data_IF_247761201243
#
_entry.id   IF_247761201243
#
_cell.length_a   1.000
_cell.length_b   1.000
_cell.length_c   1.000
_cell.angle_alpha   90.00
_cell.angle_beta   90.00
_cell.angle_gamma   90.00
#
_symmetry.space_group_name_H-M   'P 1'
#
loop_
_entity.id
_entity.type
_entity.pdbx_description
1 polymer ?
#
# COMPACT_ATOMS: atom_id res chain seq x y z
N UNK A 1 0.58 -1.40 24.28
CA UNK A 1 2.23 -1.44 23.51
C UNK A 1 2.71 -0.55 22.71
N UNK A 2 3.68 0.00 23.25
CA UNK A 2 4.16 0.95 22.24
C UNK A 2 5.23 0.23 21.40
N UNK A 3 4.84 0.00 20.16
CA UNK A 3 5.83 -0.64 19.23
C UNK A 3 7.36 0.34 19.27
N UNK A 4 8.10 0.44 20.45
CA UNK A 4 9.36 1.17 19.74
C UNK A 4 9.78 1.59 18.47
N UNK A 5 10.39 3.07 18.45
CA UNK A 5 10.91 3.41 17.18
C UNK A 5 11.67 2.73 15.91
N UNK A 6 10.44 1.92 15.16
CA UNK A 6 11.10 1.47 13.89
C UNK A 6 11.05 2.28 12.83
N UNK A 7 12.30 3.06 12.94
CA UNK A 7 12.11 4.10 11.34
C UNK A 7 12.17 2.83 10.15
N UNK A 8 12.13 1.76 10.07
CA UNK A 8 12.32 0.94 9.10
C UNK A 8 11.37 -0.19 9.38
N UNK A 9 10.40 -0.95 8.48
CA UNK A 9 9.61 -2.14 8.87
C UNK A 9 10.43 -3.30 8.60
N UNK A 10 10.14 -4.10 9.25
CA UNK A 10 11.03 -5.71 8.71
C UNK A 10 9.89 -5.95 6.96
N UNK A 11 10.36 -6.94 6.53
CA UNK A 11 9.72 -6.95 4.80
C UNK A 11 8.70 -7.85 5.44
N UNK A 12 7.48 -7.85 5.67
CA UNK A 12 6.19 -7.83 6.11
C UNK A 12 5.65 -8.69 4.99
N UNK A 13 5.85 -8.29 3.60
CA UNK A 13 5.51 -8.53 2.48
C UNK A 13 5.71 -10.03 2.15
N UNK A 14 7.00 -10.70 2.22
CA UNK A 14 7.36 -11.95 2.56
C UNK A 14 6.50 -12.90 3.37
N UNK A 15 5.40 -12.47 3.78
CA UNK A 15 4.97 -13.40 4.55
C UNK A 15 3.60 -14.15 4.18
N UNK A 16 3.46 -15.65 3.97
CA UNK A 16 3.16 -15.98 2.71
C UNK A 16 1.84 -16.51 2.95
N UNK A 17 1.16 -16.47 4.13
CA UNK A 17 -0.07 -17.06 4.76
C UNK A 17 -0.71 -16.02 5.80
N UNK A 18 0.19 -14.51 5.46
CA UNK A 18 -0.60 -13.45 6.19
C UNK A 18 -2.35 -12.87 5.85
N UNK A 19 -3.03 -12.98 6.53
CA UNK A 19 -4.56 -12.50 5.55
C UNK A 19 -4.89 -11.67 6.07
N UNK A 20 -4.12 -11.00 7.50
CA UNK A 20 -4.69 -9.93 7.99
C UNK A 20 -3.45 -9.17 8.60
N UNK A 21 -2.84 -8.21 8.47
CA UNK A 21 -1.98 -6.81 9.05
C UNK A 21 -2.28 -5.78 9.91
N UNK A 22 -2.15 -5.41 11.06
CA UNK A 22 -2.57 -4.21 11.36
C UNK A 22 -1.27 -3.79 11.60
N UNK A 23 -1.23 -2.12 11.21
CA UNK A 23 0.21 -1.28 11.38
C UNK A 23 -0.50 -0.45 13.00
N UNK A 24 -0.46 -0.54 13.86
CA UNK A 24 -0.88 0.87 15.33
C UNK A 24 0.13 1.67 15.76
N UNK A 25 0.26 3.11 15.63
CA UNK A 25 1.02 3.65 16.55
C UNK A 25 2.68 3.46 16.36
N UNK A 26 3.06 2.69 14.77
CA UNK A 26 4.39 2.61 14.54
C UNK A 26 5.01 3.90 14.17
N UNK A 27 5.89 4.27 14.15
CA UNK A 27 7.15 5.87 14.07
C UNK A 27 7.90 5.50 12.27
N UNK A 28 7.07 5.31 11.71
CA UNK A 28 7.30 4.81 10.16
C UNK A 28 6.75 6.35 9.41
N UNK A 29 8.08 6.26 8.65
CA UNK A 29 7.44 7.83 7.74
C UNK A 29 7.61 7.36 6.09
N UNK A 30 7.90 5.71 5.62
CA UNK A 30 7.25 5.25 4.33
C UNK A 30 6.77 3.59 4.92
N UNK A 31 5.86 3.58 3.54
CA UNK A 31 6.00 1.89 3.48
C UNK A 31 6.42 1.77 2.23
N UNK A 32 7.56 1.32 2.09
CA UNK A 32 8.17 0.85 0.76
C UNK A 32 8.32 -0.52 -0.01
N UNK A 33 9.94 -0.54 -1.06
CA UNK A 33 9.54 -1.77 -1.57
C UNK A 33 10.08 -2.49 -0.60
N UNK A 34 10.89 -2.08 0.85
CA UNK A 34 11.73 -2.79 1.91
C UNK A 34 10.17 -3.48 2.59
N UNK A 35 9.33 -2.63 3.03
CA UNK A 35 8.03 -3.30 3.58
C UNK A 35 7.39 -4.62 3.07
N UNK A 36 7.38 -4.36 1.62
CA UNK A 36 6.78 -5.22 0.22
C UNK A 36 7.49 -6.35 0.26
N UNK A 37 9.16 -6.18 1.02
CA UNK A 37 9.80 -7.31 0.83
C UNK A 37 10.64 -7.81 -0.80
N UNK A 38 10.66 -6.74 -1.76
CA UNK A 38 10.94 -6.76 -2.49
C UNK A 38 12.49 -6.05 -3.54
N UNK A 39 12.96 -5.36 -2.34
CA UNK A 39 14.24 -5.18 -2.90
C UNK A 39 14.84 -6.30 -3.26
N UNK A 40 15.48 -7.04 -2.92
CA UNK A 40 16.49 -7.99 -3.53
C UNK A 40 16.30 -8.86 -4.35
N UNK A 41 14.93 -8.98 -5.00
CA UNK A 41 14.70 -9.57 -6.49
C UNK A 41 15.31 -8.80 -7.90
N UNK A 42 15.88 -7.78 -7.52
CA UNK A 42 17.19 -7.47 -8.33
C UNK A 42 18.34 -8.19 -8.64
N UNK A 43 18.60 -8.67 -7.53
CA UNK A 43 20.09 -9.99 -7.85
C UNK A 43 19.28 -11.80 -7.87
N UNK A 44 18.21 -11.87 -8.59
CA UNK A 44 17.69 -12.98 -8.99
C UNK A 44 18.19 -13.10 -9.57
N UNK A 45 19.30 -14.67 -10.00
CA UNK A 45 19.85 -15.31 -11.48
C UNK A 45 18.79 -16.10 -12.08
N UNK A 46 17.64 -14.72 -13.07
CA UNK A 46 16.59 -14.93 -13.63
C UNK A 46 17.26 -15.43 -14.88
N UNK A 47 17.01 -16.69 -16.12
CA UNK A 47 17.40 -16.95 -16.59
C UNK A 47 17.30 -16.05 -18.15
N UNK A 48 18.10 -15.63 -18.98
CA UNK A 48 17.34 -14.74 -20.30
C UNK A 48 16.95 -15.46 -21.27
N UNK A 49 15.39 -13.96 -20.62
CA UNK A 49 14.19 -13.93 -21.45
C UNK A 49 12.88 -14.79 -20.36
N UNK A 50 13.26 -15.17 -18.90
CA UNK A 50 12.47 -15.77 -17.79
C UNK A 50 11.60 -14.17 -17.51
N UNK A 51 10.37 -14.38 -17.34
CA UNK A 51 9.63 -13.53 -16.41
C UNK A 51 9.31 -13.65 -15.68
N UNK A 52 10.30 -13.49 -14.31
CA UNK A 52 10.03 -13.54 -12.94
C UNK A 52 8.83 -13.04 -12.25
N UNK A 53 7.68 -13.44 -11.45
CA UNK A 53 6.74 -12.96 -10.99
C UNK A 53 6.89 -13.21 -9.50
N UNK A 54 7.24 -11.89 -8.69
CA UNK A 54 6.91 -11.85 -7.76
C UNK A 54 5.72 -11.09 -6.88
N UNK A 55 5.22 -11.85 -5.83
CA UNK A 55 3.89 -11.36 -5.38
C UNK A 55 4.28 -11.65 -3.69
N UNK A 56 4.36 -9.88 -3.89
CA UNK A 56 4.26 -9.56 -2.35
C UNK A 56 2.82 -9.22 -1.43
N UNK A 57 2.20 -10.46 -0.38
CA UNK A 57 1.23 -10.38 0.56
C UNK A 57 0.30 -11.41 -0.06
N UNK A 58 0.57 -12.02 -0.66
CA UNK A 58 -0.53 -13.02 -1.92
C UNK A 58 -1.69 -13.42 -0.53
N UNK A 59 -1.69 -13.22 0.12
CA UNK A 59 -2.76 -13.81 0.79
C UNK A 59 -3.41 -12.77 1.62
N UNK A 60 -2.80 -11.65 1.73
CA UNK A 60 -3.69 -10.50 2.34
C UNK A 60 -4.89 -9.82 2.19
N UNK A 61 -5.48 -10.24 2.82
CA UNK A 61 -7.13 -9.66 2.69
C UNK A 61 -7.60 -8.19 3.51
N UNK A 62 -6.86 -8.17 4.54
CA UNK A 62 -7.34 -6.99 5.54
C UNK A 62 -6.14 -6.40 5.64
N UNK A 63 -5.92 -5.18 5.51
CA UNK A 63 -4.87 -4.14 6.25
C UNK A 63 -5.72 -2.79 6.72
N UNK A 64 -4.72 -3.18 8.00
CA UNK A 64 -5.47 -1.96 8.82
C UNK A 64 -4.29 -1.33 8.98
N UNK A 65 -4.45 0.37 9.27
CA UNK A 65 -3.10 1.41 9.69
C UNK A 65 -3.88 2.37 10.41
N UNK A 66 -3.46 2.52 11.56
CA UNK A 66 -4.10 3.21 12.06
C UNK A 66 -2.59 4.21 13.28
N UNK A 67 -2.97 5.91 13.55
CA UNK A 67 -2.08 6.11 13.95
C UNK A 67 -0.73 6.29 13.87
N UNK A 68 0.07 6.19 12.68
CA UNK A 68 1.15 6.55 11.98
C UNK A 68 1.19 8.05 11.40
N UNK A 69 1.11 8.79 12.95
CA UNK A 69 1.51 10.37 12.65
C UNK A 69 2.87 10.44 11.50
N UNK A 70 3.51 10.25 11.33
CA UNK A 70 4.76 10.33 10.34
C UNK A 70 5.30 9.89 9.27
N UNK A 71 3.64 8.87 9.22
CA UNK A 71 3.56 7.83 7.89
C UNK A 71 3.30 8.92 6.05
N UNK A 72 4.20 9.61 5.24
CA UNK A 72 4.11 10.48 4.45
C UNK A 72 3.74 9.72 2.88
N UNK A 73 4.38 8.48 3.25
CA UNK A 73 4.32 8.10 2.32
C UNK A 73 4.50 6.57 1.78
N UNK A 74 3.34 6.30 1.33
CA UNK A 74 2.93 4.28 0.52
C UNK A 74 3.15 4.65 -0.88
N UNK A 75 5.09 3.33 -0.99
CA UNK A 75 4.84 3.80 -2.55
C UNK A 75 4.12 2.99 -3.63
N UNK A 76 4.39 3.69 -4.47
CA UNK A 76 3.19 3.22 -5.46
C UNK A 76 4.44 2.82 -6.51
N UNK A 77 5.10 1.62 -6.36
CA UNK A 77 5.90 0.91 -7.79
C UNK A 77 5.35 1.11 -9.55
N UNK A 78 5.68 2.42 -9.55
CA UNK A 78 5.59 2.36 -11.10
C UNK A 78 7.33 2.38 -11.63
N UNK A 79 7.38 0.89 -11.95
CA UNK A 79 8.29 0.62 -12.67
C UNK A 79 8.80 1.50 -13.61
N UNK A 80 9.44 2.43 -13.93
CA UNK A 80 10.04 3.49 -14.62
C UNK A 80 9.61 2.50 -15.66
N UNK A 81 9.00 2.68 -16.48
CA UNK A 81 9.11 1.89 -18.21
C UNK A 81 10.20 2.41 -19.09
N UNK A 82 11.07 2.59 -18.86
CA UNK A 82 12.21 3.47 -19.12
C UNK A 82 14.13 3.26 -18.76
N UNK A 83 13.84 2.55 -18.18
CA UNK A 83 15.46 2.74 -17.35
C UNK A 83 14.98 0.82 -17.06
N UNK A 84 15.71 -0.04 -17.66
CA UNK A 84 16.87 -0.32 -18.39
C UNK A 84 16.81 -1.85 -19.54
N UNK A 85 17.53 -2.16 -20.37
CA UNK A 85 17.61 -3.27 -20.75
C UNK A 85 16.75 -4.45 -21.40
N UNK A 86 16.03 -4.80 -22.17
CA UNK A 86 15.04 -5.45 -22.69
C UNK A 86 15.06 -7.45 -22.40
N UNK A 87 16.24 -7.39 -21.28
CA UNK A 87 16.63 -8.69 -21.01
C UNK A 87 16.00 -9.60 -19.82
N UNK A 88 15.00 -8.59 -18.75
CA UNK A 88 14.98 -9.30 -17.50
C UNK A 88 13.45 -8.50 -17.01
N UNK A 89 12.26 -8.65 -17.16
CA UNK A 89 11.16 -8.19 -17.01
C UNK A 89 10.47 -8.96 -16.02
N UNK A 90 11.00 -8.31 -14.29
CA UNK A 90 10.03 -8.63 -13.52
C UNK A 90 8.53 -8.06 -13.29
N UNK A 91 7.64 -8.90 -13.07
CA UNK A 91 6.08 -8.63 -12.70
C UNK A 91 5.85 -8.92 -11.18
N UNK A 92 5.45 -7.39 -10.41
CA UNK A 92 5.29 -7.12 -9.18
C UNK A 92 3.65 -7.48 -8.87
N UNK A 93 3.34 -8.42 -8.34
CA UNK A 93 1.62 -8.46 -7.77
C UNK A 93 1.83 -8.27 -6.37
N UNK A 94 1.54 -7.34 -5.80
CA UNK A 94 1.10 -6.61 -4.95
C UNK A 94 -0.31 -6.82 -3.99
N UNK A 95 -0.18 -7.39 -2.77
CA UNK A 95 -2.00 -7.85 -2.43
C UNK A 95 -3.03 -7.71 -3.30
N UNK A 96 -2.20 -9.38 -3.99
CA UNK A 96 -3.58 -9.39 -5.06
C UNK A 96 -5.00 -10.25 -4.41
N UNK A 97 -5.15 -10.22 -3.35
CA UNK A 97 -6.38 -10.76 -2.22
C UNK A 97 -6.73 -9.52 -1.87
N UNK A 98 -6.65 -8.39 -1.42
CA UNK A 98 -6.90 -7.12 -0.35
C UNK A 98 -8.51 -6.92 -1.17
N UNK A 99 -9.16 -7.04 0.05
CA UNK A 99 -10.45 -7.07 0.14
C UNK A 99 -10.75 -5.77 0.81
N UNK A 100 -10.16 -5.05 2.40
CA UNK A 100 -9.98 -4.31 3.24
C UNK A 100 -9.37 -3.42 3.13
N UNK A 101 -9.46 -2.35 3.22
CA UNK A 101 -8.14 -1.57 3.55
C UNK A 101 -9.26 0.08 4.51
N UNK A 102 -8.37 0.25 5.68
CA UNK A 102 -8.66 0.83 6.45
C UNK A 102 -7.62 1.49 7.03
N UNK A 103 -7.40 3.12 7.08
CA UNK A 103 -6.48 3.86 7.30
C UNK A 103 -7.52 4.82 8.30
N UNK A 104 -6.82 5.08 9.51
CA UNK A 104 -6.91 6.10 10.65
C UNK A 104 -5.99 6.70 11.25
N UNK A 105 -6.32 8.24 11.35
CA UNK A 105 -5.60 9.28 11.98
C UNK A 105 -3.63 8.93 11.32
N UNK A 106 -3.53 9.45 9.69
CA UNK A 106 -2.85 9.28 9.88
C UNK A 106 -2.63 10.33 8.41
N UNK A 107 -1.80 11.99 9.33
CA UNK A 107 -2.52 13.23 8.93
C UNK A 107 -1.74 13.36 7.36
N UNK A 108 -0.62 12.73 7.32
CA UNK A 108 0.89 13.19 6.69
C UNK A 108 0.66 12.04 5.32
N UNK A 109 -0.02 10.87 5.34
CA UNK A 109 -0.18 10.37 4.19
C UNK A 109 -0.32 11.13 3.07
N UNK A 110 0.46 10.88 1.99
CA UNK A 110 -0.13 11.73 0.73
C UNK A 110 -1.44 11.56 -0.30
N UNK A 111 -1.10 9.69 -0.64
CA UNK A 111 -2.15 9.62 -1.49
C UNK A 111 -1.47 7.83 -1.50
N UNK A 112 -2.46 7.16 -1.79
CA UNK A 112 -2.73 5.63 -2.17
C UNK A 112 -2.26 5.31 -3.25
N UNK A 113 -1.35 3.99 -2.86
CA UNK A 113 -0.45 3.52 -4.21
C UNK A 113 -1.56 3.25 -5.49
N UNK A 114 -1.01 2.97 -6.84
CA UNK A 114 -2.18 2.42 -7.47
C UNK A 114 -2.52 0.85 -7.29
N UNK A 115 -0.90 0.31 -6.96
CA UNK A 115 -1.36 -1.53 -7.12
C UNK A 115 -2.69 -1.63 -5.50
N UNK A 116 -2.76 -0.29 -4.99
CA UNK A 116 -4.01 -0.57 -3.88
C UNK A 116 -5.46 -0.19 -4.21
N UNK A 117 -5.01 0.53 -5.02
CA UNK A 117 -6.33 1.14 -5.79
C UNK A 117 -7.01 0.26 -6.37
N UNK A 118 -6.11 -0.50 -7.18
CA UNK A 118 -6.08 -1.58 -8.19
C UNK A 118 -6.88 -2.86 -8.07
N UNK A 119 -6.50 -3.72 -6.73
CA UNK A 119 -6.53 -4.31 -5.85
C UNK A 119 -8.30 -4.83 -5.78
N UNK A 120 -8.52 -6.17 -5.68
CA UNK A 120 -10.09 -6.12 -5.59
C UNK A 120 -10.97 -5.91 -4.16
N UNK A 121 -11.12 -4.53 -3.90
CA UNK A 121 -11.23 -4.16 -2.41
C UNK A 121 -12.91 -3.91 -2.81
N UNK A 122 -13.07 -4.48 -1.60
CA UNK A 122 -14.58 -4.21 -1.79
C UNK A 122 -15.00 -3.23 -0.18
N UNK A 123 -14.23 -2.70 0.70
CA UNK A 123 -14.13 -1.74 1.70
C UNK A 123 -12.96 -0.22 1.56
N UNK A 124 -13.43 0.42 1.51
CA UNK A 124 -11.93 1.23 1.83
C UNK A 124 -12.43 2.73 2.90
N UNK A 125 -11.96 2.35 3.78
CA UNK A 125 -12.13 3.60 5.35
C UNK A 125 -11.03 4.04 5.40
N UNK A 126 -11.86 5.53 5.44
CA UNK A 126 -10.28 6.90 5.44
C UNK A 126 -10.88 7.46 6.90
N UNK A 127 -10.18 7.65 8.11
CA UNK A 127 -10.84 8.95 8.90
C UNK A 127 -10.15 9.32 9.38
N UNK A 128 -9.76 10.77 9.72
CA UNK A 128 -9.11 11.67 10.14
C UNK A 128 -7.48 11.65 9.08
N UNK A 129 -7.51 11.57 7.94
CA UNK A 129 -6.54 11.56 7.52
C UNK A 129 -6.77 12.69 6.31
N UNK A 130 -5.67 13.73 6.70
CA UNK A 130 -6.55 15.10 5.72
C UNK A 130 -6.24 14.86 4.58
N UNK A 131 -4.93 14.43 3.69
CA UNK A 131 -4.03 14.71 2.58
C UNK A 131 -5.03 13.79 2.35
N UNK A 132 -5.60 12.56 2.70
CA UNK A 132 -6.50 11.40 1.85
C UNK A 132 -7.66 11.95 1.39
N UNK A 133 -8.09 12.70 2.95
CA UNK A 133 -9.34 12.77 2.70
C UNK A 133 -9.84 13.98 1.55
N UNK A 134 -8.71 14.80 1.80
CA UNK A 134 -8.60 15.60 0.46
C UNK A 134 -8.57 15.49 -1.21
N UNK A 135 -7.80 13.89 -1.21
CA UNK A 135 -7.97 13.56 -2.74
C UNK A 135 -8.89 13.03 -2.99
N UNK A 136 -9.74 12.07 -1.73
CA UNK A 136 -10.52 10.77 -1.94
C UNK A 136 -11.54 11.26 -1.36
N UNK A 137 -11.64 12.24 -1.02
CA UNK A 137 -12.86 12.88 -0.42
C UNK A 137 -14.25 13.01 -1.48
N UNK A 138 -15.73 12.16 -0.93
CA UNK A 138 -16.45 12.33 -1.92
C UNK A 138 -16.77 13.32 -2.70
N UNK A 139 -17.30 13.04 -3.63
CA UNK A 139 -18.19 14.60 -4.69
C UNK A 139 -16.84 15.40 -5.34
N UNK A 140 -15.59 15.61 -4.01
CA UNK A 140 -15.03 16.87 -4.01
C UNK A 140 -13.61 16.59 -4.24
N UNK A 141 -13.03 15.25 -4.25
CA UNK A 141 -11.40 14.48 -4.31
C UNK A 141 -11.26 15.01 -5.80
N UNK A 142 -10.02 15.26 -5.47
CA UNK A 142 -9.17 15.42 -6.59
C UNK A 142 -8.90 14.05 -7.89
N UNK A 143 -9.33 12.72 -6.99
CA UNK A 143 -8.96 11.71 -7.09
C UNK A 143 -10.36 10.08 -6.72
N UNK A 144 -11.18 11.21 -6.44
CA UNK A 144 -12.53 10.33 -6.15
C UNK A 144 -12.76 9.27 -7.56
N UNK A 145 -12.47 9.78 -8.74
CA UNK A 145 -12.59 8.83 -9.85
C UNK A 145 -12.31 7.68 -9.54
N UNK A 146 -10.69 7.64 -8.82
CA UNK A 146 -10.11 6.40 -8.82
C UNK A 146 -10.66 5.41 -7.63
N UNK A 147 -11.52 5.84 -7.15
CA UNK A 147 -11.80 5.04 -5.80
C UNK A 147 -13.47 4.88 -5.95
N UNK A 148 -14.60 5.26 -6.59
CA UNK A 148 -15.46 5.62 -6.93
C UNK A 148 -16.73 4.28 -7.07
N UNK A 149 -15.27 3.08 -7.74
CA UNK A 149 -15.97 1.80 -7.71
C UNK A 149 -15.93 0.57 -6.94
N UNK A 150 -15.15 1.18 -5.80
CA UNK A 150 -15.10 0.95 -4.74
C UNK A 150 -16.53 0.43 -3.80
N UNK A 151 -17.19 -0.98 -3.75
CA UNK A 151 -18.66 -0.91 -3.23
C UNK A 151 -19.25 -0.30 -2.04
N UNK A 152 -17.91 -0.14 -1.42
CA UNK A 152 -18.60 0.05 0.28
C UNK A 152 -17.12 0.95 0.54
N UNK A 153 -16.98 2.52 0.52
CA UNK A 153 -16.67 3.80 0.85
C UNK A 153 -16.87 4.39 1.83
N UNK A 154 -16.44 4.51 3.05
CA UNK A 154 -16.73 5.50 4.29
C UNK A 154 -15.88 6.40 4.35
N UNK A 155 -15.99 7.57 3.32
CA UNK A 155 -15.13 8.82 3.81
C UNK A 155 -16.21 9.80 4.67
N UNK A 156 -15.35 9.28 6.20
CA UNK A 156 -16.57 10.27 7.22
C UNK A 156 -15.98 11.32 7.49
N UNK A 157 -16.24 12.60 6.64
CA UNK A 157 -16.02 13.77 7.04
C UNK A 157 -17.01 13.86 8.60
N UNK A 158 -16.17 14.06 9.87
CA UNK A 158 -16.36 14.90 10.87
C UNK A 158 -16.00 15.96 10.91
N UNK A 159 -16.61 16.82 10.40
CA UNK A 159 -16.63 18.58 10.73
C UNK A 159 -17.59 18.49 12.42
N UNK A 160 -16.60 18.65 13.72
CA UNK A 160 -17.22 18.86 14.66
C UNK A 160 -17.10 20.46 14.62
#
# INVERSE_FOLDING_TARGET
MNCGNLEVLPPLGRLPNLESLSLVGVGVRRLDAGFLGIEEVENANINEGEIARVTAFPKLKSLWIENLKELEEWDGIERRVGEEDATTTSIFIIMPQLRELTIYYCPLLRALPDYVLAAPLQMLRITGCLNLNKRYGEEKGEDWHKISHIPNIIPKIIIC
#
